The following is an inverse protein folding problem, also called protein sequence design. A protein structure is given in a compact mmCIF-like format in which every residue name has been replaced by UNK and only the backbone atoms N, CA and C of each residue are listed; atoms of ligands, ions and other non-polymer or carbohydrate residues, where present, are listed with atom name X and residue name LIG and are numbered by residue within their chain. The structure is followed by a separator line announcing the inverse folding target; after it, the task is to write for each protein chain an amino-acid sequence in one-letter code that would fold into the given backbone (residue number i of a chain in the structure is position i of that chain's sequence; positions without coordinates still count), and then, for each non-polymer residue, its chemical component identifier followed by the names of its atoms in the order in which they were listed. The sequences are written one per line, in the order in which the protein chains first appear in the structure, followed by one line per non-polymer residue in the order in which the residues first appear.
data_IF_313967907640
#
_entry.id   IF_313967907640
#
_cell.length_a   1.000
_cell.length_b   1.000
_cell.length_c   1.000
_cell.angle_alpha   90.00
_cell.angle_beta   90.00
_cell.angle_gamma   90.00
#
_symmetry.space_group_name_H-M   'P 1'
#
loop_
_entity.id
_entity.type
_entity.pdbx_description
1 polymer ?
#
# COMPACT_ATOMS: atom_id res chain seq x y z
N UNK A 1 21.62 14.67 -5.86
CA UNK A 1 21.85 15.11 -4.16
C UNK A 1 21.04 13.73 -3.84
N UNK A 2 21.29 12.78 -3.38
CA UNK A 2 20.79 11.49 -3.10
C UNK A 2 20.18 11.61 -1.59
N UNK A 3 17.90 11.23 -1.54
CA UNK A 3 17.17 11.06 -0.48
C UNK A 3 16.97 10.01 -0.04
N UNK A 4 18.06 8.99 -0.70
CA UNK A 4 17.87 7.81 -0.34
C UNK A 4 18.54 7.17 1.26
N UNK A 5 19.82 7.94 1.29
CA UNK A 5 20.55 8.04 2.42
C UNK A 5 20.24 8.16 3.70
N UNK A 6 19.00 8.91 4.26
CA UNK A 6 19.33 8.84 5.56
C UNK A 6 18.11 7.82 6.52
N UNK A 7 17.16 7.51 5.94
CA UNK A 7 15.59 6.56 5.58
C UNK A 7 16.50 5.73 6.16
N UNK A 8 17.11 5.02 4.96
CA UNK A 8 18.26 3.44 5.06
C UNK A 8 18.82 3.40 6.20
N UNK A 9 19.51 4.62 6.92
CA UNK A 9 20.16 4.53 7.91
C UNK A 9 19.23 4.43 9.43
N UNK A 10 18.01 5.03 9.06
CA UNK A 10 17.32 4.80 10.27
C UNK A 10 16.63 4.05 10.37
N UNK A 11 15.96 2.87 9.23
CA UNK A 11 15.71 1.84 9.16
C UNK A 11 16.40 1.30 10.09
N UNK A 12 17.82 1.35 10.07
CA UNK A 12 18.68 0.09 10.63
C UNK A 12 19.13 0.44 12.24
N UNK A 13 18.71 1.10 12.43
CA UNK A 13 18.88 2.02 13.67
C UNK A 13 18.17 1.82 14.62
N UNK A 14 16.72 1.98 13.83
CA UNK A 14 15.53 1.46 15.03
C UNK A 14 15.32 -0.12 15.83
N UNK A 15 15.54 -1.11 15.38
CA UNK A 15 15.89 -2.09 16.06
C UNK A 15 16.58 -2.18 17.04
N UNK A 16 17.99 -1.54 17.22
CA UNK A 16 19.06 -1.72 17.98
C UNK A 16 18.26 -0.78 19.16
N UNK A 17 16.89 0.14 19.03
CA UNK A 17 16.90 0.75 20.75
C UNK A 17 16.16 -0.49 21.35
N UNK A 18 15.68 -1.54 21.00
CA UNK A 18 15.32 -2.62 21.45
C UNK A 18 16.25 -3.51 22.96
N UNK A 19 17.69 -3.20 22.59
CA UNK A 19 18.90 -3.81 23.40
C UNK A 19 18.69 -4.05 25.00
N UNK A 20 19.32 -4.98 25.12
CA UNK A 20 19.25 -4.90 26.71
C UNK A 20 20.01 -4.01 27.41
N UNK A 21 21.09 -3.08 26.76
CA UNK A 21 22.36 -3.09 26.91
C UNK A 21 21.88 -1.20 26.81
N UNK A 22 21.40 -0.70 28.01
CA UNK A 22 21.21 0.85 28.04
C UNK A 22 22.23 1.79 27.17
N UNK A 23 23.57 1.81 27.59
CA UNK A 23 24.59 2.11 26.65
C UNK A 23 24.68 2.18 25.45
N UNK A 24 24.14 1.19 24.70
CA UNK A 24 23.78 0.95 23.18
C UNK A 24 22.29 1.60 22.61
N UNK A 25 21.26 1.35 23.69
CA UNK A 25 20.06 2.51 23.62
C UNK A 25 20.24 3.83 23.33
N UNK A 26 20.97 4.42 24.30
CA UNK A 26 21.58 5.88 24.53
C UNK A 26 22.39 5.93 23.14
N UNK A 27 23.18 5.52 22.47
CA UNK A 27 24.25 5.42 21.55
C UNK A 27 23.18 5.42 20.51
N UNK A 28 22.47 4.85 20.02
CA UNK A 28 21.30 4.36 19.08
C UNK A 28 20.60 5.38 19.09
N UNK A 29 20.29 6.23 19.94
CA UNK A 29 18.93 7.27 19.95
C UNK A 29 19.56 8.24 19.90
N UNK A 30 20.79 8.62 20.17
CA UNK A 30 21.88 9.75 19.81
C UNK A 30 22.31 9.60 18.55
N UNK A 31 22.58 8.75 17.81
CA UNK A 31 22.95 8.41 16.04
C UNK A 31 21.67 8.69 15.13
N UNK A 32 20.52 8.15 15.76
CA UNK A 32 19.11 8.48 15.25
C UNK A 32 19.15 10.57 15.24
N UNK A 33 18.92 10.53 16.55
CA UNK A 33 18.68 12.42 16.37
C UNK A 33 20.34 12.92 15.17
N UNK A 34 21.31 12.95 15.27
CA UNK A 34 22.37 13.43 14.52
C UNK A 34 21.86 12.88 13.21
N UNK A 35 21.02 11.99 12.61
CA UNK A 35 20.48 11.51 10.95
C UNK A 35 19.79 12.70 10.98
N UNK A 36 18.22 12.58 11.78
CA UNK A 36 17.57 13.38 11.92
C UNK A 36 17.95 14.84 11.17
N UNK A 37 18.85 15.44 12.10
CA UNK A 37 19.31 16.61 12.32
C UNK A 37 20.38 17.13 10.74
N UNK A 38 20.41 16.00 10.19
CA UNK A 38 21.59 16.14 9.07
C UNK A 38 20.32 16.12 8.12
N UNK A 39 19.43 16.01 7.85
CA UNK A 39 18.15 16.07 7.17
C UNK A 39 17.14 17.21 7.47
N UNK A 40 17.21 17.76 8.10
CA UNK A 40 16.71 18.88 9.09
C UNK A 40 15.86 18.54 9.17
N UNK A 41 15.17 17.61 9.79
CA UNK A 41 14.76 16.96 11.06
C UNK A 41 14.56 16.75 12.94
N UNK A 42 13.90 16.60 12.89
CA UNK A 42 14.03 16.34 14.59
C UNK A 42 12.80 15.59 15.38
N UNK A 43 12.82 14.92 16.56
CA UNK A 43 11.92 13.91 17.36
C UNK A 43 10.74 13.75 16.92
N UNK A 44 10.54 15.50 16.82
CA UNK A 44 8.87 15.71 16.55
C UNK A 44 8.62 15.41 15.22
N UNK A 45 9.04 15.49 14.68
CA UNK A 45 8.71 14.94 12.81
C UNK A 45 8.54 13.23 13.02
N UNK A 46 9.20 12.45 13.81
CA UNK A 46 9.11 11.73 14.13
C UNK A 46 7.96 10.97 14.74
N UNK A 47 7.47 11.35 15.54
CA UNK A 47 6.27 11.71 16.38
C UNK A 47 5.40 11.97 15.53
N UNK A 48 5.14 12.90 14.86
CA UNK A 48 4.31 13.23 13.85
C UNK A 48 3.82 12.57 12.63
N UNK A 49 5.13 12.14 12.30
CA UNK A 49 4.70 10.54 11.05
C UNK A 49 3.91 9.63 11.71
N UNK A 50 4.46 8.72 12.79
CA UNK A 50 4.46 7.83 13.47
C UNK A 50 2.67 8.23 13.91
N UNK A 51 2.22 9.12 14.40
CA UNK A 51 1.00 9.74 14.75
C UNK A 51 0.46 9.63 13.05
N UNK A 52 0.91 10.50 12.27
CA UNK A 52 0.07 10.66 11.04
C UNK A 52 0.04 9.52 10.72
N UNK A 53 0.44 8.42 10.90
CA UNK A 53 0.16 6.80 10.74
C UNK A 53 -0.66 5.60 11.27
N UNK A 54 -0.45 6.34 13.07
CA UNK A 54 -1.90 5.62 13.83
C UNK A 54 -2.79 6.04 13.92
N UNK A 55 -2.86 7.95 13.77
CA UNK A 55 -4.10 8.47 13.96
C UNK A 55 -4.32 8.99 12.46
N UNK A 56 -4.12 8.47 11.33
CA UNK A 56 -4.47 8.38 10.38
C UNK A 56 -5.89 7.29 10.58
N UNK A 57 -7.02 7.98 10.32
CA UNK A 57 -8.99 7.19 10.99
C UNK A 57 -7.91 5.80 10.13
N UNK A 58 -7.91 4.73 10.76
CA UNK A 58 -8.08 3.82 10.38
C UNK A 58 -8.72 3.95 9.14
N UNK A 59 -8.78 3.93 8.14
CA UNK A 59 -9.38 3.89 6.89
C UNK A 59 -10.24 2.92 6.85
N UNK A 60 -11.39 3.46 7.68
CA UNK A 60 -12.97 2.79 7.61
C UNK A 60 -12.86 3.14 5.98
N UNK A 61 -12.17 1.99 5.24
CA UNK A 61 -13.11 1.49 4.03
C UNK A 61 -14.89 1.46 4.33
N UNK A 62 -14.89 2.40 4.50
CA UNK A 62 -16.61 2.61 4.47
C UNK A 62 -16.71 2.56 2.54
N UNK A 63 -16.64 1.96 2.34
CA UNK A 63 -17.85 2.01 1.17
C UNK A 63 -18.08 3.31 0.84
N UNK A 64 -17.13 3.99 -0.65
CA UNK A 64 -17.92 5.67 -0.42
C UNK A 64 -18.89 5.32 -1.41
N UNK A 65 -20.23 5.05 0.07
CA UNK A 65 -21.57 5.87 -0.69
C UNK A 65 -21.05 7.26 -1.04
N UNK A 66 -20.24 7.57 -2.41
CA UNK A 66 -20.51 8.78 -2.71
C UNK A 66 -21.79 8.43 -3.56
N UNK A 67 -23.10 9.43 -3.00
CA UNK A 67 -23.98 8.78 -3.16
C UNK A 67 -23.81 10.00 -4.78
N UNK A 68 -24.00 9.00 -5.61
CA UNK A 68 -24.66 9.26 -7.14
C UNK A 68 -26.24 9.04 -7.33
N UNK A 69 -27.26 9.87 -6.89
CA UNK A 69 -28.19 10.35 -7.40
C UNK A 69 -27.79 10.56 -8.75
N UNK A 70 -28.45 9.82 -9.65
CA UNK A 70 -28.89 9.77 -10.95
C UNK A 70 -28.18 9.10 -11.82
N UNK A 71 -27.74 8.29 -12.01
CA UNK A 71 -27.59 7.18 -13.11
C UNK A 71 -27.77 5.32 -12.62
N UNK A 72 -28.13 4.92 -13.13
CA UNK A 72 -28.29 3.27 -12.91
C UNK A 72 -26.92 2.54 -12.55
N UNK A 73 -26.52 2.70 -11.52
CA UNK A 73 -25.42 2.37 -10.32
C UNK A 73 -24.95 1.55 -10.84
N UNK A 74 -24.70 1.29 -11.85
CA UNK A 74 -23.73 -0.27 -12.34
C UNK A 74 -22.58 -0.50 -11.55
N UNK A 75 -22.68 -1.59 -10.88
CA UNK A 75 -21.85 -2.18 -9.68
C UNK A 75 -20.18 -2.71 -10.16
N UNK A 76 -19.35 -2.01 -9.45
CA UNK A 76 -17.87 -2.42 -9.98
C UNK A 76 -17.92 -4.61 -9.80
N UNK A 77 -17.77 -5.12 -10.98
CA UNK A 77 -17.63 -6.36 -11.07
C UNK A 77 -16.52 -6.76 -9.75
N UNK A 78 -17.23 -8.09 -9.34
CA UNK A 78 -16.47 -8.26 -8.39
C UNK A 78 -15.56 -9.98 -8.69
N UNK A 79 -14.66 -10.00 -8.26
CA UNK A 79 -13.33 -10.82 -8.59
C UNK A 79 -14.08 -12.43 -9.32
N UNK A 80 -14.61 -13.41 -7.85
CA UNK A 80 -15.25 -13.97 -7.93
C UNK A 80 -16.51 -14.20 -9.21
N UNK A 81 -17.09 -13.69 -9.30
CA UNK A 81 -18.22 -13.55 -10.62
C UNK A 81 -17.20 -13.12 -12.50
N UNK A 82 -16.39 -12.83 -12.23
CA UNK A 82 -15.25 -12.68 -13.69
C UNK A 82 -15.21 -14.28 -14.13
N UNK A 83 -15.14 -14.57 -15.09
CA UNK A 83 -14.66 -15.47 -15.98
C UNK A 83 -13.08 -15.27 -15.96
N UNK A 84 -12.32 -16.43 -16.24
CA UNK A 84 -10.95 -16.55 -15.99
C UNK A 84 -10.51 -15.63 -17.59
N UNK A 85 -11.16 -15.31 -18.92
CA UNK A 85 -11.24 -14.19 -19.83
C UNK A 85 -11.24 -12.98 -19.41
N UNK A 86 -12.21 -12.65 -18.34
CA UNK A 86 -12.26 -11.32 -17.88
C UNK A 86 -11.38 -11.05 -16.87
N UNK A 87 -10.37 -11.91 -15.84
CA UNK A 87 -9.76 -11.80 -14.76
C UNK A 87 -8.60 -11.31 -15.52
N UNK A 88 -7.94 -12.22 -16.79
CA UNK A 88 -7.08 -11.61 -17.43
C UNK A 88 -7.39 -10.05 -18.55
N UNK A 89 -8.29 -9.52 -18.48
CA UNK A 89 -8.73 -8.77 -19.42
C UNK A 89 -8.56 -7.50 -17.73
N UNK A 90 -8.92 -7.51 -17.31
CA UNK A 90 -8.94 -6.61 -16.02
C UNK A 90 -7.72 -6.51 -15.51
N UNK A 91 -6.97 -7.54 -15.13
CA UNK A 91 -5.49 -7.11 -14.68
C UNK A 91 -4.37 -6.99 -15.42
N UNK A 92 -4.68 -7.11 -17.35
CA UNK A 92 -3.53 -6.43 -18.12
C UNK A 92 -4.22 -5.05 -18.44
N UNK A 93 -5.15 -4.72 -18.29
CA UNK A 93 -5.76 -3.43 -18.08
C UNK A 93 -5.31 -2.34 -16.97
N UNK A 94 -5.29 -3.24 -15.80
CA UNK A 94 -4.73 -2.24 -14.50
C UNK A 94 -2.80 -2.48 -14.20
N UNK A 95 -2.57 -3.49 -14.63
CA UNK A 95 -1.38 -3.28 -14.27
C UNK A 95 -0.29 -2.66 -14.74
N UNK A 96 -0.72 -1.77 -15.94
CA UNK A 96 0.43 -0.59 -16.39
C UNK A 96 -0.14 0.72 -15.60
N UNK A 97 -1.06 0.94 -14.72
CA UNK A 97 -1.77 2.29 -14.23
C UNK A 97 -0.64 2.97 -13.16
N UNK A 98 -0.67 4.33 -13.63
CA UNK A 98 0.47 4.76 -12.47
C UNK A 98 -0.50 5.00 -10.87
N UNK A 99 -1.87 5.10 -11.23
CA UNK A 99 -2.94 5.24 -10.02
C UNK A 99 -2.26 4.20 -8.76
N UNK A 100 -1.72 3.05 -9.13
CA UNK A 100 -1.63 2.34 -8.32
C UNK A 100 -0.08 2.50 -7.28
N UNK A 101 -0.30 2.12 -6.29
CA UNK A 101 0.93 2.12 -5.49
C UNK A 101 2.04 1.59 -5.91
N UNK A 102 3.13 1.68 -5.59
CA UNK A 102 4.24 0.57 -6.34
C UNK A 102 4.12 -0.45 -5.65
N UNK A 103 3.45 -0.83 -4.44
CA UNK A 103 2.87 -2.57 -3.72
C UNK A 103 2.17 -3.01 -4.83
N UNK A 104 0.83 -2.28 -4.89
CA UNK A 104 -0.18 -2.74 -6.07
C UNK A 104 0.19 -3.23 -7.46
N UNK A 105 0.88 -2.52 -7.67
CA UNK A 105 1.42 -2.46 -9.27
C UNK A 105 2.13 -4.06 -9.04
N UNK A 106 3.40 -4.47 -8.30
CA UNK A 106 3.99 -5.66 -7.88
C UNK A 106 3.31 -6.50 -7.41
N UNK A 107 1.95 -6.20 -6.88
CA UNK A 107 1.11 -7.27 -6.53
C UNK A 107 0.06 -7.79 -8.15
N UNK A 108 -0.29 -6.38 -8.97
CA UNK A 108 -0.97 -7.09 -10.17
C UNK A 108 -0.05 -8.07 -10.51
N UNK A 109 1.28 -7.35 -10.98
CA UNK A 109 2.19 -8.27 -11.94
C UNK A 109 2.49 -9.35 -11.35
N UNK A 110 2.77 -9.49 -10.10
CA UNK A 110 2.69 -10.99 -9.85
C UNK A 110 1.28 -11.84 -9.92
N UNK A 111 0.44 -11.55 -9.96
CA UNK A 111 -0.74 -12.37 -9.96
C UNK A 111 -1.09 -12.44 -11.71
N UNK A 112 -0.51 -11.41 -12.94
CA UNK A 112 -0.47 -11.64 -14.22
C UNK A 112 0.34 -12.40 -14.51
N UNK A 113 1.68 -12.85 -13.69
CA UNK A 113 2.68 -13.77 -13.71
C UNK A 113 1.89 -15.38 -13.67
N UNK A 114 1.10 -15.45 -12.78
CA UNK A 114 1.05 -16.83 -12.48
C UNK A 114 0.35 -17.97 -13.31
N UNK A 115 0.01 -18.91 -13.40
CA UNK A 115 -0.55 -19.98 -14.22
C UNK A 115 -2.20 -19.34 -14.07
N UNK A 116 -2.77 -19.42 -14.79
CA UNK A 116 -4.37 -19.76 -14.85
C UNK A 116 -5.12 -20.50 -13.44
N UNK A 117 -4.29 -21.77 -13.84
CA UNK A 117 -5.22 -22.21 -12.40
C UNK A 117 -4.85 -21.84 -11.45
N UNK A 118 -3.61 -21.44 -10.86
CA UNK A 118 -3.11 -20.70 -9.90
C UNK A 118 -3.71 -19.50 -9.34
N UNK A 119 -4.36 -19.16 -10.36
CA UNK A 119 -5.28 -17.39 -9.85
C UNK A 119 -7.02 -18.14 -10.00
N UNK A 120 -7.24 -19.38 -9.92
CA UNK A 120 -8.77 -19.82 -9.54
C UNK A 120 -8.06 -20.06 -7.72
N UNK A 121 -6.94 -20.08 -7.15
CA UNK A 121 -6.82 -20.61 -6.00
C UNK A 121 -6.34 -19.62 -4.92
N UNK A 122 -6.32 -18.30 -5.65
CA UNK A 122 -6.33 -16.91 -4.65
C UNK A 122 -7.13 -16.87 -3.20
N UNK A 123 -5.93 -16.54 -2.21
CA UNK A 123 -6.50 -16.61 -0.67
C UNK A 123 -7.47 -15.18 -0.61
N UNK A 124 -8.39 -15.69 0.37
CA UNK A 124 -8.89 -14.75 0.60
C UNK A 124 -8.95 -13.05 0.46
N UNK A 125 -7.43 -12.91 1.15
CA UNK A 125 -6.77 -11.80 1.25
C UNK A 125 -6.59 -11.59 -0.30
N UNK A 126 -6.41 -12.09 -1.15
CA UNK A 126 -5.54 -11.68 -2.16
C UNK A 126 -6.72 -11.12 -3.26
N UNK A 127 -7.79 -12.03 -3.08
CA UNK A 127 -9.32 -11.73 -3.60
C UNK A 127 -9.92 -10.25 -3.10
N UNK A 128 -9.70 -10.09 -1.89
CA UNK A 128 -10.02 -8.27 -1.28
C UNK A 128 -9.70 -7.71 -1.61
N UNK A 129 -8.07 -8.01 -2.14
CA UNK A 129 -7.11 -6.70 -2.78
C UNK A 129 -7.66 -6.41 -3.73
N UNK A 130 -7.93 -7.65 -5.20
CA UNK A 130 -8.46 -7.41 -6.26
C UNK A 130 -9.48 -6.87 -6.41
N UNK A 131 -10.66 -7.42 -5.31
CA UNK A 131 -11.90 -6.48 -5.59
C UNK A 131 -11.47 -4.92 -5.00
N UNK A 132 -10.59 -4.54 -4.30
CA UNK A 132 -10.27 -3.14 -4.21
C UNK A 132 -9.86 -2.43 -5.68
N UNK A 133 -8.65 -2.95 -5.99
CA UNK A 133 -8.52 -2.01 -7.12
C UNK A 133 -9.23 -2.12 -8.29
N UNK A 134 -10.17 -3.69 -8.48
CA UNK A 134 -11.30 -3.36 -9.42
C UNK A 134 -12.13 -2.37 -9.46
N UNK A 135 -12.66 -2.34 -8.23
CA UNK A 135 -13.82 -1.29 -7.74
C UNK A 135 -12.94 0.33 -7.74
N UNK A 136 -11.93 0.55 -7.31
CA UNK A 136 -11.31 2.01 -7.77
C UNK A 136 -10.98 2.31 -9.56
N UNK A 137 -10.82 1.18 -10.09
CA UNK A 137 -10.55 1.31 -11.59
C UNK A 137 -11.95 1.34 -12.22
N UNK A 138 -12.85 1.13 -12.15
CA UNK A 138 -14.29 0.82 -12.28
C UNK A 138 -14.63 2.22 -11.64
N UNK A 139 -14.42 2.97 -10.65
CA UNK A 139 -15.09 4.22 -10.21
C UNK A 139 -14.19 5.56 -11.23
N UNK A 140 -13.09 4.90 -11.83
CA UNK A 140 -12.04 5.86 -13.09
C UNK A 140 -12.61 5.80 -14.23
N UNK A 141 -13.13 4.73 -14.35
CA UNK A 141 -14.30 4.88 -15.82
C UNK A 141 -13.70 3.65 -16.38
N UNK A 142 -13.09 2.70 -15.62
CA UNK A 142 -12.78 1.67 -16.49
C UNK A 142 -13.70 0.72 -16.85
N UNK A 143 -14.09 0.02 -17.64
CA UNK A 143 -14.96 -0.75 -18.35
C UNK A 143 -14.20 -2.15 -19.18
N UNK A 144 -14.03 -3.51 -18.31
CA UNK A 144 -13.32 -4.71 -18.91
C UNK A 144 -14.03 -6.21 -18.52
#
# INVERSE_FOLDING_TARGET
MSVLTAESKITKLIPRLASDFDGEVVATARAIGRALKSAGLDWHDVANISESCLNKPASVRTSSSRKYYGRAAEVAPVWNKLTVTQRGAWLSAIHRQHWLSVWEADFVADICARDPADIERLSQKQIICLNRIIGRAFSMGMRR
#
